data_IF_265595683834
#
_entry.id   IF_265595683834
#
_cell.length_a   1.000
_cell.length_b   1.000
_cell.length_c   1.000
_cell.angle_alpha   90.00
_cell.angle_beta   90.00
_cell.angle_gamma   90.00
#
_symmetry.space_group_name_H-M   'P 1'
#
loop_
_entity.id
_entity.type
_entity.pdbx_description
1 polymer ?
#
# COMPACT_ATOMS: atom_id res chain seq x y z
N UNK A 1 -22.22 22.18 -44.51
CA UNK A 1 -22.03 22.34 -43.62
C UNK A 1 -21.64 20.75 -42.66
N UNK A 2 -20.24 20.70 -41.76
CA UNK A 2 -20.51 19.17 -41.20
C UNK A 2 -21.22 18.77 -40.15
N UNK A 3 -21.79 18.62 -39.73
CA UNK A 3 -22.50 17.59 -38.19
C UNK A 3 -21.80 17.20 -37.04
N UNK A 4 -21.29 18.19 -36.71
CA UNK A 4 -20.74 17.72 -35.51
C UNK A 4 -21.47 17.04 -34.98
N UNK A 5 -20.85 15.18 -34.60
CA UNK A 5 -21.19 14.36 -33.54
C UNK A 5 -20.84 14.39 -32.16
N UNK A 6 -21.69 14.58 -31.45
CA UNK A 6 -21.35 14.53 -30.19
C UNK A 6 -20.72 13.60 -29.91
N UNK A 7 -19.59 14.58 -28.72
CA UNK A 7 -18.23 13.24 -28.57
C UNK A 7 -18.62 12.82 -27.03
N UNK A 8 -19.59 11.59 -27.20
CA UNK A 8 -19.85 10.71 -26.03
C UNK A 8 -18.38 10.47 -25.50
N UNK A 9 -18.41 11.32 -23.73
CA UNK A 9 -17.92 11.59 -22.68
C UNK A 9 -17.01 9.86 -22.70
N UNK A 10 -15.94 9.91 -22.70
CA UNK A 10 -15.10 8.63 -22.59
C UNK A 10 -15.51 8.24 -20.96
N UNK A 11 -16.19 7.40 -20.78
CA UNK A 11 -16.57 6.50 -19.67
C UNK A 11 -15.34 6.40 -19.01
N UNK A 12 -14.86 6.32 -18.14
CA UNK A 12 -13.36 5.90 -17.82
C UNK A 12 -14.25 4.01 -17.34
N UNK A 13 -13.07 3.71 -18.12
CA UNK A 13 -13.32 2.06 -18.29
C UNK A 13 -12.85 2.16 -16.86
N UNK A 14 -13.26 1.00 -16.31
CA UNK A 14 -13.03 0.86 -14.45
C UNK A 14 -12.13 -0.22 -14.51
N UNK A 15 -10.89 -0.62 -13.94
CA UNK A 15 -10.05 -1.38 -13.43
C UNK A 15 -10.41 -2.23 -12.29
N UNK A 16 -10.72 -3.23 -12.82
CA UNK A 16 -11.58 -4.55 -12.06
C UNK A 16 -10.19 -5.26 -11.53
N UNK A 17 -9.11 -5.23 -12.21
CA UNK A 17 -7.85 -6.22 -11.54
C UNK A 17 -7.25 -5.61 -10.02
N UNK A 18 -7.24 -3.73 -10.64
CA UNK A 18 -7.15 -2.81 -9.55
C UNK A 18 -7.92 -2.78 -8.28
N UNK A 19 -9.22 -2.84 -8.82
CA UNK A 19 -10.27 -3.06 -7.75
C UNK A 19 -9.66 -4.66 -7.01
N UNK A 20 -10.03 -6.03 -7.56
CA UNK A 20 -9.43 -7.22 -6.71
C UNK A 20 -8.19 -6.94 -6.06
N UNK A 21 -6.76 -6.31 -6.52
CA UNK A 21 -5.81 -5.86 -5.89
C UNK A 21 -6.14 -5.22 -4.03
N UNK A 22 -7.12 -4.46 -4.58
CA UNK A 22 -7.98 -3.45 -3.39
C UNK A 22 -8.30 -4.54 -2.01
N UNK A 23 -9.08 -5.39 -2.64
CA UNK A 23 -9.83 -6.16 -1.91
C UNK A 23 -9.06 -7.51 -1.19
N UNK A 24 -8.04 -8.30 -1.85
CA UNK A 24 -6.86 -8.47 -1.56
C UNK A 24 -6.26 -8.26 -0.77
N UNK A 25 -5.98 -6.71 -0.37
CA UNK A 25 -5.34 -6.08 0.36
C UNK A 25 -6.08 -5.81 1.40
N UNK A 26 -7.04 -5.76 1.64
CA UNK A 26 -8.06 -5.20 2.95
C UNK A 26 -8.04 -6.69 3.34
N UNK A 27 -8.10 -7.79 2.39
CA UNK A 27 -8.28 -8.90 3.32
C UNK A 27 -7.34 -9.58 4.09
N UNK A 28 -6.08 -9.40 2.97
CA UNK A 28 -4.86 -9.83 4.16
C UNK A 28 -4.48 -9.07 5.05
N UNK A 29 -5.07 -8.04 5.09
CA UNK A 29 -4.48 -6.84 6.47
C UNK A 29 -5.46 -7.16 7.31
N UNK A 30 -6.91 -7.43 7.35
CA UNK A 30 -7.81 -8.19 8.48
C UNK A 30 -6.81 -9.42 8.62
N UNK A 31 -6.83 -10.36 8.12
CA UNK A 31 -6.57 -11.68 8.14
C UNK A 31 -4.46 -11.64 9.32
N UNK A 32 -3.53 -10.38 8.97
CA UNK A 32 -2.75 -10.30 9.45
C UNK A 32 -2.76 -10.07 11.04
N UNK A 33 -4.07 -8.91 11.30
CA UNK A 33 -4.37 -8.29 12.35
C UNK A 33 -4.84 -9.19 13.88
N UNK A 34 -5.84 -10.30 12.86
CA UNK A 34 -6.41 -11.55 13.88
C UNK A 34 -5.33 -12.29 14.96
N UNK A 35 -4.35 -12.12 14.27
CA UNK A 35 -3.29 -12.29 15.51
C UNK A 35 -3.13 -11.46 16.70
N UNK A 36 -3.11 -10.20 16.67
CA UNK A 36 -3.13 -9.43 17.59
C UNK A 36 -4.65 -9.62 18.69
N UNK A 37 -5.21 -10.10 18.12
CA UNK A 37 -7.32 -10.48 19.17
C UNK A 37 -6.44 -12.08 19.68
N UNK A 38 -6.20 -12.89 18.73
CA UNK A 38 -6.02 -14.30 19.18
C UNK A 38 -4.16 -14.72 18.74
N UNK A 39 -3.47 -14.54 19.64
CA UNK A 39 -2.10 -14.92 19.54
C UNK A 39 -1.67 -16.57 18.67
N UNK A 40 -2.42 -16.97 19.06
CA UNK A 40 -2.46 -18.90 18.32
C UNK A 40 -2.05 -18.67 16.97
N UNK A 41 -3.10 -17.43 16.39
CA UNK A 41 -2.86 -17.07 14.77
C UNK A 41 -1.96 -16.57 14.32
N UNK A 42 -0.87 -16.24 15.16
CA UNK A 42 0.61 -15.97 14.47
C UNK A 42 0.94 -16.08 13.12
N UNK A 43 0.72 -17.34 13.15
CA UNK A 43 1.13 -17.70 11.21
C UNK A 43 0.57 -17.03 10.50
N UNK A 44 -0.65 -16.34 10.18
CA UNK A 44 -1.28 -15.55 9.95
C UNK A 44 -0.32 -14.28 9.45
N UNK A 45 0.39 -13.97 9.98
CA UNK A 45 2.24 -12.88 10.36
C UNK A 45 1.64 -13.05 8.25
N UNK A 46 2.21 -14.65 7.66
CA UNK A 46 2.78 -14.70 6.71
C UNK A 46 1.67 -14.32 5.56
N UNK A 47 0.62 -14.24 5.38
CA UNK A 47 -0.19 -14.14 4.47
C UNK A 47 -0.41 -12.57 4.50
N UNK A 48 -0.66 -12.42 5.66
CA UNK A 48 -0.29 -10.69 5.82
C UNK A 48 0.53 -9.69 5.53
N UNK A 49 1.87 -10.26 5.03
CA UNK A 49 2.80 -9.37 4.31
C UNK A 49 2.23 -8.98 2.86
N UNK A 50 1.15 -9.59 2.34
CA UNK A 50 0.51 -9.30 1.02
C UNK A 50 -0.01 -7.67 1.16
N UNK A 51 -0.53 -7.73 1.91
CA UNK A 51 -1.28 -6.43 2.51
C UNK A 51 -0.44 -4.85 1.91
N UNK A 52 0.44 -4.79 2.78
CA UNK A 52 0.87 -3.50 2.74
C UNK A 52 1.16 -3.25 0.60
N UNK A 53 2.41 -4.02 0.52
CA UNK A 53 2.81 -4.33 -1.33
C UNK A 53 1.32 -3.83 -1.75
N UNK A 54 0.13 -4.41 -1.53
CA UNK A 54 -0.80 -3.98 -2.75
C UNK A 54 -1.48 -2.66 -2.68
N UNK A 55 -1.61 -2.30 -1.16
CA UNK A 55 -1.70 -0.91 -0.68
C UNK A 55 -0.89 -0.11 -1.43
N UNK A 56 0.49 -0.23 -1.70
CA UNK A 56 1.61 0.44 -1.86
C UNK A 56 1.05 0.73 -3.83
N UNK A 57 1.22 -0.66 -4.46
CA UNK A 57 1.03 -0.73 -5.77
C UNK A 57 -0.47 -0.40 -6.14
N UNK A 58 -1.66 0.05 -5.68
CA UNK A 58 -2.56 0.39 -5.86
C UNK A 58 -2.59 1.85 -5.82
N UNK A 59 -1.48 2.79 -4.74
CA UNK A 59 -1.07 4.31 -4.69
C UNK A 59 -0.49 4.38 -6.01
N UNK A 60 0.49 3.51 -6.59
CA UNK A 60 1.22 3.62 -7.70
C UNK A 60 0.51 3.46 -8.84
N UNK A 61 -0.08 2.51 -8.78
CA UNK A 61 -1.43 2.30 -10.24
C UNK A 61 -2.35 3.60 -10.69
N UNK A 62 -2.50 4.63 -9.55
CA UNK A 62 -3.59 5.46 -9.41
C UNK A 62 -2.84 6.64 -10.07
N UNK A 63 -1.73 6.96 -9.64
CA UNK A 63 -0.86 7.69 -9.49
C UNK A 63 -0.35 7.47 -11.33
N UNK A 64 0.10 6.35 -11.52
CA UNK A 64 0.49 6.34 -12.98
C UNK A 64 -0.77 6.97 -14.00
N UNK A 65 -2.20 6.72 -13.45
CA UNK A 65 -3.46 6.98 -14.47
C UNK A 65 -3.47 8.18 -15.08
N UNK A 66 -3.62 8.41 -16.41
CA UNK A 66 -3.75 9.63 -16.59
C UNK A 66 -4.82 10.70 -16.61
N UNK A 67 -4.79 11.87 -16.16
CA UNK A 67 -5.95 12.89 -15.43
C UNK A 67 -6.21 13.34 -16.49
N UNK A 68 -7.31 13.10 -16.83
CA UNK A 68 -8.13 13.92 -18.09
C UNK A 68 -8.76 15.47 -17.39
N UNK A 69 -8.29 16.61 -18.02
CA UNK A 69 -8.76 17.75 -17.43
C UNK A 69 -7.89 18.46 -16.34
N UNK A 70 -6.98 17.99 -15.74
CA UNK A 70 -6.07 18.70 -14.65
C UNK A 70 -4.71 18.14 -15.12
N UNK A 71 -3.57 19.12 -15.74
CA UNK A 71 -2.11 18.38 -15.90
C UNK A 71 -1.75 17.49 -14.80
N UNK A 72 -2.36 15.87 -14.42
CA UNK A 72 -1.63 15.08 -13.73
C UNK A 72 -1.54 15.89 -12.13
N UNK A 73 -1.96 16.23 -11.65
CA UNK A 73 -1.89 17.41 -10.08
C UNK A 73 -2.11 16.07 -8.89
N UNK A 74 -1.51 16.07 -7.81
CA UNK A 74 -1.63 15.08 -6.88
C UNK A 74 -2.94 15.71 -6.45
N UNK A 75 -3.89 14.89 -6.61
CA UNK A 75 -5.31 14.48 -6.26
C UNK A 75 -5.31 15.15 -4.57
N UNK A 76 -5.91 16.14 -4.32
CA UNK A 76 -5.79 16.92 -2.90
C UNK A 76 -6.76 15.81 -2.04
N UNK A 77 -7.87 15.52 -2.73
CA UNK A 77 -8.75 14.84 -1.92
C UNK A 77 -8.52 13.59 -1.38
N UNK A 78 -7.47 12.83 -2.46
CA UNK A 78 -6.85 11.12 -2.23
C UNK A 78 -6.33 11.59 -0.93
N UNK A 79 -4.76 12.69 -1.04
CA UNK A 79 -4.09 12.89 0.22
C UNK A 79 -4.82 13.47 1.35
N UNK A 80 -6.00 14.21 0.98
CA UNK A 80 -6.62 14.49 2.70
C UNK A 80 -7.48 13.42 3.02
N UNK A 81 -8.08 12.42 2.32
CA UNK A 81 -8.43 11.56 2.84
C UNK A 81 -7.41 10.31 3.64
N UNK A 82 -6.03 10.31 3.08
CA UNK A 82 -5.26 9.70 3.52
C UNK A 82 -4.51 9.82 5.21
N UNK A 83 -4.59 11.48 4.91
CA UNK A 83 -4.21 12.46 6.48
C UNK A 83 -5.03 12.75 7.17
N UNK A 84 -6.26 12.62 6.53
CA UNK A 84 -7.62 12.44 8.12
C UNK A 84 -7.59 10.98 8.46
N UNK A 85 -7.89 9.78 7.89
CA UNK A 85 -7.40 8.83 8.38
C UNK A 85 -6.27 8.25 9.17
N UNK A 86 -5.35 8.69 8.35
CA UNK A 86 -3.81 9.02 9.32
C UNK A 86 -4.06 9.09 11.32
N UNK A 87 -5.17 10.00 10.82
CA UNK A 87 -4.81 10.83 12.43
C UNK A 87 -5.83 9.92 13.19
N UNK A 88 -7.52 9.56 12.44
CA UNK A 88 -8.31 8.86 13.07
C UNK A 88 -8.16 7.56 13.13
N UNK A 89 -7.32 7.15 12.82
CA UNK A 89 -7.12 5.42 12.61
C UNK A 89 -5.97 5.40 14.01
N UNK A 90 -5.18 6.55 14.30
CA UNK A 90 -3.92 6.29 15.46
C UNK A 90 -4.30 5.68 16.94
N UNK A 91 -5.66 6.09 17.23
CA UNK A 91 -5.85 5.47 18.15
C UNK A 91 -6.62 4.15 18.27
N UNK A 92 -7.60 3.77 17.43
CA UNK A 92 -8.00 2.37 17.36
C UNK A 92 -6.96 1.46 17.23
N UNK A 93 -5.93 1.91 16.34
CA UNK A 93 -4.66 1.18 16.26
C UNK A 93 -4.03 0.82 17.77
N UNK A 94 -3.47 1.58 18.59
CA UNK A 94 -2.93 1.70 19.32
C UNK A 94 -3.72 0.92 20.72
N UNK A 95 -5.25 0.74 20.62
CA UNK A 95 -6.16 -0.20 21.04
C UNK A 95 -5.93 -1.46 20.64
N UNK A 96 -6.11 -1.91 19.55
CA UNK A 96 -5.70 -3.42 19.40
C UNK A 96 -3.97 -3.65 19.38
N UNK A 97 -3.16 -3.03 19.16
CA UNK A 97 -1.52 -3.02 19.60
C UNK A 97 -1.13 -2.28 20.61
N UNK A 98 -1.43 -2.85 21.75
CA UNK A 98 -0.76 -1.61 22.80
C UNK A 98 0.87 -1.84 23.08
N UNK A 99 1.04 -2.27 22.23
CA UNK A 99 2.83 -2.07 21.81
C UNK A 99 3.71 -1.56 21.04
N UNK A 100 2.54 -0.74 20.49
CA UNK A 100 3.16 -0.08 19.07
C UNK A 100 4.00 0.83 19.35
N UNK A 101 5.26 0.05 18.55
CA UNK A 101 6.66 1.38 18.53
C UNK A 101 6.17 2.47 18.00
N UNK A 102 5.40 2.10 16.32
CA UNK A 102 5.56 2.62 15.34
C UNK A 102 4.02 3.43 15.09
N UNK A 103 3.55 4.61 14.47
CA UNK A 103 2.69 4.89 14.04
C UNK A 103 1.57 3.52 13.35
N UNK A 104 0.60 4.06 12.74
CA UNK A 104 0.02 3.42 11.82
C UNK A 104 0.39 3.35 10.74
N UNK A 105 -0.27 2.80 9.37
CA UNK A 105 0.40 2.76 8.21
C UNK A 105 -0.41 3.26 7.34
N UNK A 106 -0.69 4.52 7.73
CA UNK A 106 -1.23 5.37 6.85
C UNK A 106 -0.01 7.08 6.68
N UNK A 107 0.73 7.04 7.57
CA UNK A 107 1.57 7.83 7.47
C UNK A 107 2.77 7.33 6.32
N UNK A 108 3.34 6.65 6.81
CA UNK A 108 3.80 5.91 5.47
C UNK A 108 3.29 5.79 4.33
N UNK A 109 2.37 5.96 3.74
CA UNK A 109 1.43 5.90 2.97
C UNK A 109 1.18 7.20 2.43
N UNK A 110 1.19 7.93 3.34
CA UNK A 110 0.81 9.62 3.31
C UNK A 110 2.44 10.22 1.51
N UNK A 111 3.47 10.11 3.27
CA UNK A 111 4.96 9.96 2.35
C UNK A 111 5.09 9.02 0.75
N UNK A 112 4.56 8.04 0.90
CA UNK A 112 4.40 7.37 -0.21
C UNK A 112 3.84 7.50 -1.52
N UNK A 113 2.53 8.27 -1.47
CA UNK A 113 1.62 9.01 -2.49
C UNK A 113 2.84 9.88 -2.95
N UNK A 114 3.29 10.81 -2.14
CA UNK A 114 4.09 12.37 -2.37
C UNK A 114 5.24 11.76 -3.17
N UNK A 115 6.12 11.02 -2.78
CA UNK A 115 6.97 10.34 -3.39
C UNK A 115 6.85 10.13 -4.83
N UNK A 116 6.24 9.20 -4.65
CA UNK A 116 5.24 8.52 -5.93
C UNK A 116 5.45 9.37 -6.94
N UNK A 117 4.38 10.28 -6.39
CA UNK A 117 4.05 11.88 -7.27
C UNK A 117 4.96 12.32 -8.13
N UNK A 118 5.72 12.87 -7.09
CA UNK A 118 7.29 13.80 -7.57
C UNK A 118 7.76 12.68 -8.64
N UNK A 119 7.83 11.60 -8.03
CA UNK A 119 8.98 10.54 -9.58
C UNK A 119 8.09 10.84 -10.60
N UNK A 120 6.77 11.16 -10.77
CA UNK A 120 6.10 10.82 -11.80
C UNK A 120 6.03 11.97 -12.37
N UNK A 121 6.39 13.38 -12.09
CA UNK A 121 6.12 14.62 -12.42
C UNK A 121 7.71 15.29 -12.88
N UNK A 122 7.78 16.27 -13.60
CA UNK A 122 8.78 17.41 -13.91
C UNK A 122 8.30 18.91 -13.03
N UNK A 123 7.07 19.30 -12.82
CA UNK A 123 7.47 20.09 -12.04
C UNK A 123 7.79 20.38 -10.69
N UNK A 124 8.59 21.51 -10.57
CA UNK A 124 9.92 21.69 -9.79
C UNK A 124 9.15 21.46 -8.11
N UNK A 125 7.93 22.03 -8.15
CA UNK A 125 7.58 22.40 -6.83
C UNK A 125 7.12 20.63 -5.97
N UNK A 126 6.65 20.17 -7.08
CA UNK A 126 5.91 18.89 -6.83
C UNK A 126 7.19 17.58 -6.42
N UNK A 127 8.29 17.91 -7.15
CA UNK A 127 9.84 17.68 -6.67
C UNK A 127 10.51 17.51 -5.28
N UNK A 128 10.31 19.06 -4.68
CA UNK A 128 10.81 19.39 -3.74
C UNK A 128 9.92 19.30 -2.68
N UNK A 129 8.53 18.95 -2.80
CA UNK A 129 7.57 18.38 -1.90
C UNK A 129 7.84 16.79 -1.91
N UNK A 130 8.02 16.26 -2.77
CA UNK A 130 8.31 14.54 -2.73
C UNK A 130 10.06 14.38 -2.05
N UNK A 131 11.00 15.36 -2.71
CA UNK A 131 12.19 15.35 -1.73
C UNK A 131 12.02 15.89 0.11
N UNK A 132 10.96 16.25 0.02
CA UNK A 132 10.98 17.29 1.46
C UNK A 132 9.90 15.53 2.11
N UNK A 133 9.35 14.99 1.66
CA UNK A 133 8.50 13.76 1.84
C UNK A 133 9.74 12.53 1.81
N UNK A 134 10.50 12.30 1.47
CA UNK A 134 11.39 11.10 1.48
C UNK A 134 12.61 11.73 2.50
N UNK A 135 12.92 13.33 2.87
CA UNK A 135 13.58 13.40 3.80
C UNK A 135 12.75 13.23 5.53
N UNK A 136 11.30 13.45 5.08
CA UNK A 136 10.94 13.21 6.53
C UNK A 136 10.81 11.24 6.84
N UNK A 137 10.65 10.71 6.00
CA UNK A 137 10.55 8.93 5.48
C UNK A 137 11.91 8.65 6.40
N UNK A 138 12.94 9.32 5.96
CA UNK A 138 14.30 8.83 5.91
C UNK A 138 14.67 9.48 7.75
N UNK A 139 14.25 10.58 8.37
CA UNK A 139 14.75 10.79 9.85
C UNK A 139 13.31 10.54 10.59
N UNK A 140 12.24 10.26 10.02
CA UNK A 140 10.81 9.14 10.58
C UNK A 140 11.00 8.08 10.66
N UNK A 141 12.08 7.42 9.97
CA UNK A 141 12.25 5.80 9.85
C UNK A 141 11.85 4.73 11.22
N UNK A 142 12.21 5.07 12.64
CA UNK A 142 11.81 4.25 13.43
C UNK A 142 10.33 4.61 14.35
N UNK A 143 9.81 5.67 13.29
CA UNK A 143 8.37 6.06 13.76
C UNK A 143 7.38 5.73 12.94
N UNK A 144 7.98 5.22 11.38
CA UNK A 144 7.18 4.59 10.26
C UNK A 144 6.96 3.04 10.41
N UNK A 145 5.79 2.62 10.38
CA UNK A 145 5.44 0.98 10.56
C UNK A 145 6.36 0.43 9.66
N UNK A 146 6.59 0.74 8.30
CA UNK A 146 7.28 0.27 7.37
C UNK A 146 8.83 1.53 6.79
N UNK A 147 9.35 2.11 7.58
CA UNK A 147 10.49 2.95 7.72
C UNK A 147 10.03 3.63 6.40
N UNK A 148 11.40 4.45 6.11
CA UNK A 148 12.05 4.54 4.89
C UNK A 148 11.39 3.99 3.49
N UNK A 149 11.95 2.53 3.82
CA UNK A 149 11.70 1.70 2.62
C UNK A 149 10.07 2.03 2.19
N UNK A 150 8.87 1.47 3.27
CA UNK A 150 7.85 1.76 2.78
C UNK A 150 7.62 2.73 2.60
N UNK A 151 7.90 3.92 2.56
CA UNK A 151 7.22 5.49 2.01
C UNK A 151 8.23 4.96 0.19
N UNK A 152 9.61 4.24 0.41
CA UNK A 152 9.79 4.44 -1.43
C UNK A 152 8.89 3.58 -2.17
N UNK A 153 8.45 2.08 -1.55
CA UNK A 153 7.48 1.04 -1.99
C UNK A 153 6.60 1.92 -3.49
N UNK A 154 5.67 2.75 -2.95
CA UNK A 154 5.10 3.01 -4.28
C UNK A 154 5.63 3.45 -5.23
N UNK A 155 7.02 4.48 -5.57
CA UNK A 155 7.65 5.31 -6.03
C UNK A 155 8.00 3.67 -7.16
N UNK A 156 8.96 2.74 -6.53
CA UNK A 156 9.57 1.52 -6.95
C UNK A 156 8.70 1.00 -7.84
N UNK A 157 6.66 0.31 -7.29
CA UNK A 157 5.66 0.25 -8.05
C UNK A 157 5.56 1.03 -9.25
N UNK A 158 6.20 2.21 -9.22
CA UNK A 158 5.20 3.37 -10.34
C UNK A 158 7.11 3.27 -11.46
N UNK A 159 8.17 2.81 -10.85
CA UNK A 159 8.49 2.35 -12.02
C UNK A 159 9.03 1.19 -12.91
N UNK A 160 8.49 -0.05 -12.22
CA UNK A 160 8.50 -1.44 -12.08
C UNK A 160 7.30 -1.64 -13.60
N UNK A 161 6.00 -0.18 -13.13
CA UNK A 161 4.93 -0.67 -13.71
C UNK A 161 5.44 0.46 -15.31
N UNK A 162 6.18 1.43 -15.48
CA UNK A 162 6.63 2.15 -16.76
C UNK A 162 7.69 1.79 -17.35
N UNK A 163 8.59 0.77 -16.50
CA UNK A 163 10.18 0.03 -17.09
C UNK A 163 9.61 -1.06 -17.75
N UNK A 164 10.91 -1.68 -18.40
CA UNK A 164 11.01 -3.00 -18.07
C UNK A 164 10.76 -4.08 -17.49
N UNK A 165 10.85 -4.66 -17.39
CA UNK A 165 10.46 -6.31 -16.03
C UNK A 165 11.52 -6.08 -15.37
N UNK A 166 12.99 -5.72 -15.48
CA UNK A 166 14.25 -5.67 -14.57
C UNK A 166 13.41 -4.95 -13.64
N UNK A 167 12.96 -4.07 -13.39
CA UNK A 167 12.70 -3.14 -12.66
C UNK A 167 11.66 -3.58 -11.63
N UNK A 168 10.98 -4.88 -12.22
CA UNK A 168 10.39 -5.72 -10.98
C UNK A 168 11.21 -5.88 -9.50
N UNK A 169 12.33 -6.21 -10.29
CA UNK A 169 13.23 -6.14 -8.53
C UNK A 169 12.70 -5.18 -7.69
N UNK A 170 12.96 -3.82 -8.30
CA UNK A 170 12.94 -2.63 -7.07
C UNK A 170 11.68 -2.86 -5.81
N UNK A 171 10.83 -2.99 -6.24
CA UNK A 171 9.48 -3.42 -5.36
C UNK A 171 9.68 -4.35 -4.29
N UNK A 172 10.24 -5.52 -5.38
CA UNK A 172 10.61 -7.10 -4.36
C UNK A 172 11.59 -6.38 -3.19
N UNK A 173 13.03 -5.65 -3.88
CA UNK A 173 13.55 -5.76 -2.96
C UNK A 173 13.63 -4.69 -1.77
N UNK A 174 12.69 -3.52 -1.99
CA UNK A 174 12.19 -2.54 -1.39
C UNK A 174 11.17 -2.90 -0.05
N UNK A 175 10.10 -3.91 -0.62
CA UNK A 175 9.38 -4.51 0.16
C UNK A 175 10.26 -5.70 1.32
N UNK A 176 11.02 -6.32 0.97
CA UNK A 176 12.19 -6.90 1.78
C UNK A 176 12.89 -6.12 3.03
N UNK A 177 13.37 -5.30 2.38
CA UNK A 177 14.12 -3.95 3.00
C UNK A 177 12.98 -3.17 4.26
N UNK A 178 12.08 -2.95 3.50
CA UNK A 178 10.86 -2.31 4.30
C UNK A 178 10.15 -3.06 5.47
N UNK A 179 10.30 -4.46 5.56
CA UNK A 179 10.02 -5.61 6.47
C UNK A 179 11.05 -5.83 6.99
N UNK A 180 12.46 -5.32 7.24
CA UNK A 180 13.96 -5.64 7.87
C UNK A 180 13.64 -6.36 8.87
N UNK A 181 13.53 -6.83 9.80
CA UNK A 181 13.65 -7.62 10.99
C UNK A 181 14.90 -8.51 11.62
N UNK A 182 15.74 -7.76 12.22
CA UNK A 182 16.79 -9.07 12.11
C UNK A 182 16.76 -10.33 12.62
N UNK A 183 16.04 -10.75 13.78
CA UNK A 183 15.82 -12.10 13.91
C UNK A 183 15.21 -12.61 13.07
N UNK A 184 14.65 -12.86 11.88
CA UNK A 184 14.27 -13.09 11.14
C UNK A 184 15.47 -13.51 9.93
N UNK A 185 16.16 -12.72 10.20
CA UNK A 185 17.46 -13.20 9.18
C UNK A 185 18.15 -14.53 9.62
N UNK A 186 18.61 -14.39 11.15
CA UNK A 186 19.06 -14.97 11.85
C UNK A 186 18.56 -16.23 11.69
N UNK A 187 17.01 -16.32 12.07
CA UNK A 187 16.54 -17.67 12.08
C UNK A 187 16.52 -18.35 10.71
N UNK A 188 15.97 -18.08 9.57
CA UNK A 188 16.28 -18.17 8.42
C UNK A 188 17.19 -18.67 8.31
N UNK A 189 18.58 -18.13 8.32
CA UNK A 189 20.19 -18.92 8.47
C UNK A 189 20.24 -19.73 9.36
N UNK A 190 19.48 -20.04 10.37
CA UNK A 190 19.05 -21.34 10.96
C UNK A 190 18.23 -22.09 10.29
N UNK A 191 17.47 -21.86 9.19
CA UNK A 191 16.63 -22.54 8.29
C UNK A 191 15.49 -22.86 9.06
N UNK A 192 15.11 -21.74 9.96
CA UNK A 192 13.43 -22.41 9.94
C UNK A 192 12.33 -21.65 9.37
N UNK A 193 12.00 -22.57 9.24
CA UNK A 193 10.40 -22.41 8.00
C UNK A 193 9.33 -21.44 8.14
N UNK A 194 9.38 -20.50 9.31
CA UNK A 194 8.39 -19.69 9.11
C UNK A 194 9.48 -18.66 8.82
N UNK A 195 10.45 -18.26 9.14
CA UNK A 195 11.51 -17.05 8.42
C UNK A 195 11.14 -17.07 7.44
N UNK A 196 11.81 -18.06 6.78
CA UNK A 196 11.77 -18.32 5.42
C UNK A 196 10.15 -18.27 4.67
N UNK A 197 9.50 -18.40 5.22
CA UNK A 197 7.76 -18.25 4.59
C UNK A 197 7.59 -16.40 4.76
N UNK A 198 8.61 -16.03 5.44
CA UNK A 198 8.47 -14.62 5.74
C UNK A 198 8.32 -13.92 4.98
N UNK A 199 10.19 -14.14 4.73
CA UNK A 199 10.50 -13.62 3.65
C UNK A 199 10.29 -13.63 2.51
N UNK A 200 10.31 -14.99 2.04
CA UNK A 200 9.68 -15.38 0.42
C UNK A 200 8.45 -14.49 -0.10
N UNK A 201 7.47 -14.34 1.08
CA UNK A 201 6.04 -13.81 0.83
C UNK A 201 6.80 -12.25 0.46
N UNK A 202 7.60 -11.47 1.20
CA UNK A 202 7.69 -10.07 0.85
C UNK A 202 8.47 -9.74 -0.45
N UNK A 203 9.19 -10.66 -0.62
CA UNK A 203 9.43 -11.37 -2.68
C UNK A 203 8.34 -11.06 -3.34
N UNK A 204 7.74 -12.54 -2.85
CA UNK A 204 6.54 -12.33 -3.98
C UNK A 204 5.40 -11.94 -3.65
N UNK A 205 4.83 -11.31 -2.71
CA UNK A 205 4.31 -10.30 -2.67
C UNK A 205 3.55 -8.98 -3.45
N UNK A 206 4.95 -8.68 -3.77
CA UNK A 206 4.65 -7.25 -5.17
C UNK A 206 4.86 -8.01 -6.70
N UNK A 207 5.30 -9.01 -6.68
CA UNK A 207 5.35 -9.72 -8.14
C UNK A 207 3.97 -10.34 -8.18
N UNK A 208 3.65 -10.86 -7.35
CA UNK A 208 2.08 -11.22 -7.11
C UNK A 208 1.15 -9.98 -7.92
N UNK A 209 1.39 -9.19 -7.23
CA UNK A 209 0.32 -7.63 -7.46
C UNK A 209 0.95 -7.49 -8.88
N UNK A 210 1.83 -7.13 -9.31
CA UNK A 210 2.21 -6.93 -10.59
C UNK A 210 1.51 -7.48 -11.61
N UNK A 211 1.44 -8.85 -10.99
CA UNK A 211 0.95 -10.19 -12.17
C UNK A 211 -0.46 -10.01 -12.15
N UNK A 212 -1.17 -9.56 -11.19
CA UNK A 212 -2.75 -9.67 -10.85
C UNK A 212 -2.94 -8.44 -11.43
N UNK A 213 -2.47 -7.08 -11.44
CA UNK A 213 -2.59 -5.61 -11.99
C UNK A 213 -3.16 -6.06 -13.92
N UNK A 214 -2.11 -7.03 -14.23
CA UNK A 214 -2.08 -7.38 -15.77
C UNK A 214 -3.36 -8.87 -15.95
N UNK A 215 -4.08 -9.00 -15.15
CA UNK A 215 -5.28 -9.88 -15.66
C UNK A 215 -6.14 -8.79 -15.89
N UNK A 216 -7.29 -10.24 -16.59
CA UNK A 216 -8.63 -9.68 -16.67
C UNK A 216 -9.64 -10.19 -16.37
N UNK A 217 -10.36 -10.41 -14.81
CA UNK A 217 -10.68 -10.74 -14.03
C UNK A 217 -11.92 -11.37 -15.08
N UNK A 218 -12.36 -12.77 -15.42
CA UNK A 218 -13.34 -12.94 -16.02
C UNK A 218 -15.01 -12.50 -14.92
N UNK A 219 -14.73 -12.03 -13.84
CA UNK A 219 -16.17 -12.04 -13.20
C UNK A 219 -16.19 -10.63 -12.60
N UNK A 220 -17.64 -10.36 -12.31
CA UNK A 220 -17.17 -8.82 -11.88
C UNK A 220 -16.94 -8.41 -10.38
N UNK A 221 -16.33 -8.17 -10.53
CA UNK A 221 -15.24 -7.29 -9.13
C UNK A 221 -16.41 -6.17 -8.62
N UNK A 222 -16.71 -6.15 -7.15
CA UNK A 222 -17.42 -4.91 -6.70
C UNK A 222 -15.94 -3.85 -6.22
N UNK A 223 -16.81 -2.54 -6.75
CA UNK A 223 -15.30 -1.87 -6.68
C UNK A 223 -15.58 -1.47 -5.15
N UNK A 224 -13.74 -1.04 -5.05
CA UNK A 224 -13.28 -0.56 -3.71
C UNK A 224 -13.32 1.17 -3.45
N UNK A 225 -14.15 1.44 -2.98
CA UNK A 225 -14.66 3.01 -3.29
C UNK A 225 -14.23 3.91 -1.50
N UNK A 226 -14.73 4.59 -0.98
CA UNK A 226 -14.17 5.08 0.48
C UNK A 226 -14.73 4.56 1.56
N UNK A 227 -15.47 3.84 1.82
CA UNK A 227 -16.13 2.62 2.34
C UNK A 227 -14.50 1.93 2.73
N UNK A 228 -13.89 1.85 2.34
CA UNK A 228 -12.73 1.09 2.44
C UNK A 228 -11.40 2.15 3.33
N UNK A 229 -11.72 3.19 3.52
CA UNK A 229 -10.77 4.16 4.38
C UNK A 229 -11.33 4.05 5.82
N UNK A 230 -12.90 3.89 6.00
CA UNK A 230 -13.61 4.10 7.17
C UNK A 230 -13.32 2.24 7.94
N UNK A 231 -13.43 1.60 6.70
CA UNK A 231 -12.66 -0.14 7.14
C UNK A 231 -11.44 0.07 8.00
N UNK A 232 -10.44 0.80 7.52
CA UNK A 232 -9.29 1.29 8.32
C UNK A 232 -8.92 0.94 9.81
N UNK A 233 -9.97 2.00 10.38
CA UNK A 233 -9.90 2.17 11.91
C UNK A 233 -10.90 0.99 12.72
N UNK A 234 -12.31 0.97 11.90
CA UNK A 234 -12.96 0.01 11.80
C UNK A 234 -12.82 -1.39 12.76
N UNK A 235 -11.77 -2.10 11.49
CA UNK A 235 -11.82 -3.68 11.87
C UNK A 235 -10.48 -3.57 13.43
N UNK A 236 -9.55 -2.28 13.39
CA UNK A 236 -8.79 -2.34 14.91
C UNK A 236 -10.32 -2.23 16.08
N UNK A 237 -11.07 -1.41 15.83
CA UNK A 237 -12.48 -1.57 17.28
C UNK A 237 -12.93 -3.08 17.38
N UNK A 238 -13.36 -3.45 16.34
CA UNK A 238 -13.94 -4.75 16.47
C UNK A 238 -13.41 -5.64 16.92
N UNK A 239 -11.52 -6.00 16.52
CA UNK A 239 -10.18 -6.94 17.11
C UNK A 239 -10.05 -6.60 18.39
N UNK A 240 -9.96 -5.19 18.76
CA UNK A 240 -10.13 -5.08 20.17
C UNK A 240 -10.93 -5.02 20.64
N UNK A 241 -12.55 -4.82 20.95
CA UNK A 241 -13.54 -5.82 21.16
C UNK A 241 -13.73 -6.83 21.97
N UNK A 242 -13.52 -7.97 20.09
CA UNK A 242 -13.63 -8.89 20.45
C UNK A 242 -12.39 -9.71 21.28
N UNK A 243 -11.09 -9.20 21.78
CA UNK A 243 -10.26 -9.58 22.18
C UNK A 243 -10.01 -9.61 23.38
N UNK A 244 -11.11 -8.64 24.13
CA UNK A 244 -11.86 -8.28 25.41
C UNK A 244 -12.82 -9.37 25.87
N UNK A 245 -13.46 -10.15 24.86
CA UNK A 245 -14.77 -11.03 25.26
C UNK A 245 -13.69 -12.43 25.84
#
# INVERSE_FOLDING_TARGET
MPSSSPQQPLIRSRDAALDLIKWLALLTMLIDHLRHAWPALYFLYVPGRLAFPLFCLAIAANVARPTVGNAGGLSVRYLGWLLLFSLISEWPYRLLVSNAESLNVMPTLVLGLLIANAAQRSDIQVRWLGAGALAVAVLAHEWLMFGAFGALLPAAFLLALRGPRALWLLPMVCCLAANYWAPFYVDAARGDPFAWSVLGMCLFAPLLGLLLLRLRPPFAVPPVRRWAYLFYPAHFLVLAALRSL
#
